data_IF_388707707884
#
_entry.id   IF_388707707884
#
_cell.length_a   1.000
_cell.length_b   1.000
_cell.length_c   1.000
_cell.angle_alpha   90.00
_cell.angle_beta   90.00
_cell.angle_gamma   90.00
#
_symmetry.space_group_name_H-M   'P 1'
#
loop_
_entity.id
_entity.type
_entity.pdbx_description
1 polymer ?
#
# COMPACT_ATOMS: atom_id res chain seq x y z
N UNK A 1 4.65 16.71 -21.86
CA UNK A 1 6.32 16.17 -22.14
C UNK A 1 6.38 14.84 -21.65
N UNK A 2 6.97 14.18 -22.37
CA UNK A 2 7.11 12.59 -22.36
C UNK A 2 8.21 12.57 -21.41
N UNK A 3 8.04 11.54 -19.95
CA UNK A 3 9.17 10.89 -19.79
C UNK A 3 9.45 9.44 -20.10
N UNK A 4 9.38 9.21 -21.22
CA UNK A 4 9.74 7.30 -21.30
C UNK A 4 11.38 7.02 -21.01
N UNK A 5 11.41 5.77 -20.39
CA UNK A 5 13.12 5.14 -20.43
C UNK A 5 13.71 5.79 -18.66
N UNK A 6 13.74 5.12 -17.93
CA UNK A 6 15.03 4.50 -17.72
C UNK A 6 14.52 3.29 -16.16
N UNK A 7 13.58 2.68 -16.33
CA UNK A 7 13.99 1.53 -15.25
C UNK A 7 14.19 0.05 -15.30
N UNK A 8 15.26 -0.37 -15.15
CA UNK A 8 15.43 -1.23 -14.79
C UNK A 8 15.57 -2.79 -15.77
N UNK A 9 17.02 -2.65 -16.28
CA UNK A 9 17.22 -4.12 -16.74
C UNK A 9 17.79 -4.60 -15.68
N UNK A 10 16.84 -5.40 -15.23
CA UNK A 10 17.30 -6.65 -14.19
C UNK A 10 16.50 -8.11 -14.76
N UNK A 11 17.49 -9.14 -14.76
CA UNK A 11 17.43 -10.26 -15.16
C UNK A 11 16.53 -11.10 -14.13
N UNK A 12 15.73 -10.90 -13.65
CA UNK A 12 15.27 -12.01 -12.33
C UNK A 12 14.46 -13.65 -12.51
N UNK A 13 15.77 -13.94 -12.28
CA UNK A 13 15.64 -15.50 -12.18
C UNK A 13 15.87 -16.01 -10.69
N UNK A 14 14.74 -16.19 -9.83
CA UNK A 14 14.31 -16.91 -8.74
C UNK A 14 13.08 -16.41 -8.00
N UNK A 15 12.01 -17.35 -8.62
CA UNK A 15 10.95 -16.86 -7.95
C UNK A 15 10.63 -18.24 -7.11
N UNK A 16 10.37 -17.34 -6.03
CA UNK A 16 9.59 -17.89 -4.56
C UNK A 16 8.11 -18.34 -4.98
N UNK A 17 7.82 -19.22 -4.73
CA UNK A 17 6.55 -19.90 -5.08
C UNK A 17 5.29 -19.13 -4.18
N UNK A 18 4.26 -18.79 -4.30
CA UNK A 18 2.97 -18.66 -3.45
C UNK A 18 2.01 -19.07 -4.51
N UNK A 19 1.49 -20.51 -3.85
CA UNK A 19 -0.17 -21.05 -4.39
C UNK A 19 -1.16 -20.34 -3.30
N UNK A 20 -2.12 -20.24 -4.04
CA UNK A 20 -3.91 -19.72 -3.62
C UNK A 20 -4.09 -21.04 -2.89
N UNK A 21 -4.26 -20.65 -1.87
CA UNK A 21 -5.42 -22.28 -1.10
C UNK A 21 -4.58 -23.15 -0.58
N UNK A 22 -4.26 -22.99 0.87
CA UNK A 22 -4.66 -24.69 1.59
C UNK A 22 -3.84 -24.85 2.47
N UNK A 23 -4.04 -25.10 3.71
CA UNK A 23 -3.42 -25.44 5.00
C UNK A 23 -2.03 -25.63 5.13
N UNK A 24 -1.29 -25.04 6.47
CA UNK A 24 -0.05 -25.47 6.99
C UNK A 24 0.40 -27.38 7.28
N UNK A 25 1.28 -27.31 6.97
CA UNK A 25 2.27 -28.63 7.73
C UNK A 25 3.54 -28.40 7.56
N UNK A 26 4.12 -28.83 8.92
CA UNK A 26 5.44 -29.06 9.53
C UNK A 26 6.58 -29.50 9.41
N UNK A 27 7.92 -28.73 9.89
CA UNK A 27 9.15 -29.67 10.01
C UNK A 27 10.30 -29.73 9.08
N UNK A 28 11.44 -29.03 9.28
CA UNK A 28 12.66 -30.10 9.38
C UNK A 28 13.70 -29.16 9.86
N UNK A 29 14.23 -29.92 11.16
CA UNK A 29 15.19 -28.60 12.07
C UNK A 29 16.19 -29.68 11.73
N UNK A 30 17.71 -28.75 11.65
CA UNK A 30 19.11 -28.83 12.07
C UNK A 30 20.09 -28.13 12.46
N UNK A 31 20.01 -28.34 13.70
CA UNK A 31 21.37 -27.68 14.48
C UNK A 31 23.03 -27.45 14.14
N UNK A 32 24.06 -26.67 14.17
CA UNK A 32 24.47 -25.15 14.93
C UNK A 32 25.43 -24.74 14.54
N UNK A 33 25.89 -23.84 14.46
CA UNK A 33 27.69 -23.50 14.17
C UNK A 33 27.71 -22.00 14.63
N UNK A 34 28.79 -21.90 15.76
CA UNK A 34 28.59 -20.90 16.47
C UNK A 34 29.77 -20.12 15.76
N UNK A 35 29.97 -18.41 15.52
CA UNK A 35 31.21 -17.92 15.51
C UNK A 35 30.78 -16.36 16.06
N UNK A 36 31.59 -15.37 16.69
CA UNK A 36 31.45 -14.61 17.49
C UNK A 36 30.80 -13.20 16.66
N UNK A 37 30.66 -12.21 18.12
CA UNK A 37 30.22 -11.15 18.20
C UNK A 37 31.00 -10.18 17.27
N UNK A 38 30.14 -9.77 16.65
CA UNK A 38 30.98 -8.04 16.36
C UNK A 38 29.75 -6.82 16.65
N UNK A 39 29.77 -5.89 16.66
CA UNK A 39 28.64 -4.96 17.55
C UNK A 39 28.46 -3.92 15.99
N UNK A 40 27.32 -4.92 15.40
CA UNK A 40 26.76 -3.73 14.05
C UNK A 40 25.58 -2.65 14.86
N UNK A 41 25.44 -1.46 14.52
CA UNK A 41 24.39 -0.86 14.66
C UNK A 41 23.31 -1.95 14.69
N UNK A 42 22.70 -1.50 15.55
CA UNK A 42 21.45 -2.19 15.67
C UNK A 42 19.93 -0.77 15.02
N UNK A 43 19.85 -1.54 13.16
CA UNK A 43 19.16 -1.03 12.48
C UNK A 43 18.09 -2.17 12.38
N UNK A 44 17.95 -3.22 13.30
CA UNK A 44 16.95 -3.75 13.10
C UNK A 44 15.71 -3.12 13.82
N UNK A 45 15.00 -2.89 12.33
CA UNK A 45 13.32 -2.32 12.20
C UNK A 45 12.98 -4.05 12.50
N UNK A 46 12.59 -3.71 13.77
CA UNK A 46 11.85 -5.16 14.57
C UNK A 46 10.48 -5.03 13.01
N UNK A 47 10.45 -5.93 12.89
CA UNK A 47 9.64 -6.31 11.87
C UNK A 47 8.23 -5.70 12.00
N UNK A 48 7.78 -4.81 11.86
CA UNK A 48 6.49 -4.69 12.28
C UNK A 48 5.51 -5.56 12.38
N UNK A 49 4.96 -6.18 12.58
CA UNK A 49 3.66 -7.30 12.63
C UNK A 49 2.89 -6.89 11.87
N UNK A 50 2.20 -7.62 11.30
CA UNK A 50 1.39 -7.58 9.75
C UNK A 50 -0.51 -6.73 10.82
N UNK A 51 -0.62 -6.77 11.82
CA UNK A 51 -1.47 -5.83 13.40
C UNK A 51 -0.83 -4.67 12.76
N UNK A 52 0.28 -3.92 11.84
CA UNK A 52 0.40 -2.61 12.60
C UNK A 52 -0.21 -2.26 11.71
N UNK A 53 -1.08 -1.96 10.48
CA UNK A 53 -2.08 -1.13 9.76
C UNK A 53 -2.98 -1.05 10.78
N UNK A 54 -3.71 -2.21 11.26
CA UNK A 54 -4.92 -2.43 12.12
C UNK A 54 -4.86 -1.91 13.10
N UNK A 55 -3.88 -2.00 13.93
CA UNK A 55 -3.55 -1.35 15.42
C UNK A 55 -3.23 -0.09 15.23
N UNK A 56 -2.73 0.86 14.47
CA UNK A 56 -3.03 2.40 13.85
C UNK A 56 -3.74 2.90 13.52
N UNK A 57 -4.79 1.97 12.73
CA UNK A 57 -6.28 2.32 12.77
C UNK A 57 -7.06 2.24 13.62
N UNK A 58 -7.43 1.04 14.75
CA UNK A 58 -7.90 0.91 15.78
C UNK A 58 -7.92 2.24 16.70
N UNK A 59 -6.56 2.70 17.04
CA UNK A 59 -5.96 3.82 17.57
C UNK A 59 -6.70 4.73 17.24
N UNK A 60 -6.24 5.22 16.03
CA UNK A 60 -7.57 7.24 15.34
C UNK A 60 -8.57 6.46 15.64
N UNK A 61 -9.22 5.49 15.40
CA UNK A 61 -10.83 5.45 15.86
C UNK A 61 -10.81 5.43 17.19
N UNK A 62 -10.43 4.92 17.86
CA UNK A 62 -10.42 5.24 19.74
C UNK A 62 -10.25 6.10 19.89
N UNK A 63 -9.34 7.09 19.33
CA UNK A 63 -8.97 8.69 19.45
C UNK A 63 -10.33 9.37 19.56
N UNK A 64 -10.82 9.27 18.11
CA UNK A 64 -11.56 10.17 17.42
C UNK A 64 -13.58 9.93 18.34
N UNK A 65 -13.74 8.91 19.42
CA UNK A 65 -14.87 8.62 20.03
C UNK A 65 -14.79 9.18 21.40
N UNK A 66 -13.67 10.07 21.62
CA UNK A 66 -13.08 10.34 23.03
C UNK A 66 -14.03 11.59 23.48
N UNK A 67 -14.55 12.05 22.55
CA UNK A 67 -15.36 13.38 22.84
C UNK A 67 -16.93 13.25 23.38
N UNK A 68 -17.18 11.76 23.95
CA UNK A 68 -18.58 11.49 24.70
C UNK A 68 -19.65 12.34 24.13
N UNK A 69 -19.74 12.60 22.65
CA UNK A 69 -20.95 12.64 21.74
C UNK A 69 -21.34 12.00 21.31
N UNK A 70 -23.18 11.49 21.23
CA UNK A 70 -23.60 10.83 21.30
C UNK A 70 -23.68 10.49 19.32
N UNK A 71 -23.97 9.17 18.69
CA UNK A 71 -23.22 9.51 17.37
C UNK A 71 -24.28 10.11 16.55
N UNK A 72 -23.18 11.23 15.63
CA UNK A 72 -23.43 11.99 14.84
C UNK A 72 -23.26 13.65 15.26
N UNK A 73 -22.30 13.55 13.85
CA UNK A 73 -21.80 15.66 14.22
C UNK A 73 -20.04 15.48 14.99
N UNK A 74 -19.56 14.80 14.47
CA UNK A 74 -18.29 15.32 14.31
C UNK A 74 -18.16 16.19 13.78
N UNK A 75 -17.39 17.44 13.60
CA UNK A 75 -17.17 18.80 12.76
C UNK A 75 -16.29 18.30 11.52
N UNK A 76 -16.92 17.73 10.35
CA UNK A 76 -16.06 16.79 9.74
C UNK A 76 -14.91 17.96 9.11
N UNK A 77 -15.15 18.98 9.24
CA UNK A 77 -13.85 20.16 8.69
C UNK A 77 -12.67 19.63 9.40
N UNK A 78 -12.58 19.34 10.44
CA UNK A 78 -10.84 18.74 11.27
C UNK A 78 -10.86 17.56 10.99
N UNK A 79 -11.27 16.41 10.51
CA UNK A 79 -11.47 15.24 10.75
C UNK A 79 -10.29 14.55 10.16
N UNK A 80 -9.55 15.55 9.20
CA UNK A 80 -8.30 15.29 8.45
C UNK A 80 -7.25 15.72 9.40
N UNK A 81 -7.35 16.56 10.06
CA UNK A 81 -6.39 17.17 10.97
C UNK A 81 -6.17 16.09 12.38
N UNK A 82 -7.05 15.64 12.81
CA UNK A 82 -7.52 15.01 14.05
C UNK A 82 -6.71 13.16 13.52
N UNK A 83 -7.39 12.89 12.62
CA UNK A 83 -6.97 11.57 12.35
C UNK A 83 -4.90 11.86 12.37
N UNK A 84 -4.89 12.73 11.92
CA UNK A 84 -3.25 13.03 11.54
C UNK A 84 -2.90 12.95 12.62
N UNK A 85 -3.33 13.83 14.06
CA UNK A 85 -2.89 14.00 15.11
C UNK A 85 -2.84 12.58 15.71
N UNK A 86 -3.51 11.95 15.90
CA UNK A 86 -3.84 10.77 15.99
C UNK A 86 -3.19 9.39 16.08
N UNK A 87 -2.63 9.58 14.47
CA UNK A 87 -1.72 8.79 14.31
C UNK A 87 -0.27 8.92 14.23
N UNK A 88 0.01 10.48 14.22
CA UNK A 88 1.80 10.81 15.45
C UNK A 88 1.68 10.50 16.32
N UNK A 89 0.60 10.79 16.93
CA UNK A 89 0.33 10.43 18.45
C UNK A 89 0.70 8.33 18.58
N UNK A 90 0.14 8.07 17.86
CA UNK A 90 0.04 6.73 17.99
C UNK A 90 1.50 6.03 17.61
N UNK A 91 1.72 6.72 17.03
CA UNK A 91 3.57 5.83 16.35
C UNK A 91 4.26 6.80 17.69
N UNK A 92 4.37 7.63 17.92
CA UNK A 92 5.67 7.96 19.62
C UNK A 92 4.98 7.09 20.27
N UNK A 93 4.29 6.87 20.49
CA UNK A 93 3.76 5.70 21.60
C UNK A 93 3.99 4.52 21.24
N UNK A 94 4.22 3.75 20.19
CA UNK A 94 4.59 2.24 19.33
C UNK A 94 5.92 2.51 19.19
N UNK A 95 6.39 3.69 19.57
CA UNK A 95 8.29 3.66 18.73
C UNK A 95 8.42 3.56 17.21
N UNK A 96 7.32 3.36 16.36
CA UNK A 96 7.33 3.88 15.04
C UNK A 96 7.18 4.91 14.08
N UNK A 97 8.01 5.93 14.98
CA UNK A 97 8.84 7.01 14.25
C UNK A 97 10.12 6.42 14.00
N UNK A 98 9.91 7.02 12.66
CA UNK A 98 11.68 6.60 11.70
C UNK A 98 12.24 7.33 11.60
N UNK A 99 13.80 7.32 11.19
CA UNK A 99 14.69 8.26 11.53
C UNK A 99 14.11 9.34 10.20
N UNK A 100 14.79 10.62 10.35
CA UNK A 100 14.32 11.33 9.06
C UNK A 100 14.84 10.78 8.01
N UNK A 101 16.65 10.87 7.96
CA UNK A 101 17.00 10.13 6.64
C UNK A 101 16.60 8.82 6.24
N UNK A 102 15.99 8.20 6.82
CA UNK A 102 14.60 6.72 6.21
C UNK A 102 13.83 7.16 4.96
N UNK A 103 14.22 8.15 4.25
CA UNK A 103 13.87 8.56 3.16
C UNK A 103 14.87 9.19 1.95
N UNK A 104 16.06 9.08 2.58
CA UNK A 104 16.91 10.33 1.84
C UNK A 104 17.39 9.73 0.25
N UNK A 105 17.30 8.09 0.26
CA UNK A 105 17.61 7.10 -1.11
C UNK A 105 16.35 6.77 -1.79
N UNK A 106 15.04 6.99 -0.90
CA UNK A 106 13.84 7.71 -1.76
C UNK A 106 13.96 8.04 -3.13
N UNK A 107 13.74 7.35 -4.47
CA UNK A 107 13.24 7.87 -5.77
C UNK A 107 11.98 8.20 -5.88
N UNK A 108 11.93 9.68 -6.06
CA UNK A 108 10.70 9.81 -6.86
C UNK A 108 9.58 8.94 -7.72
N UNK A 109 8.88 8.43 -7.20
CA UNK A 109 7.98 7.48 -7.30
C UNK A 109 6.30 8.41 -8.39
N UNK A 110 5.24 7.45 -8.52
CA UNK A 110 4.35 8.72 -8.72
C UNK A 110 3.92 9.25 -8.47
N UNK A 111 2.57 9.89 -8.56
CA UNK A 111 2.05 10.84 -7.83
C UNK A 111 1.90 10.65 -6.70
N UNK A 112 1.55 9.47 -6.07
CA UNK A 112 1.47 9.38 -4.50
C UNK A 112 2.91 8.85 -3.39
N UNK A 113 3.71 8.15 -4.31
CA UNK A 113 4.87 8.22 -3.42
C UNK A 113 6.48 8.12 -3.88
N UNK A 114 7.17 8.02 -2.86
CA UNK A 114 8.70 7.96 -3.30
C UNK A 114 8.65 6.68 -2.94
N UNK A 115 9.55 6.01 -3.61
CA UNK A 115 10.00 4.73 -3.48
C UNK A 115 11.26 4.14 -3.42
N UNK A 116 11.51 3.25 -2.71
CA UNK A 116 12.98 2.37 -2.50
C UNK A 116 13.26 0.92 -2.58
N UNK A 117 13.68 0.37 -3.20
CA UNK A 117 13.66 -0.99 -3.74
C UNK A 117 14.78 -1.48 -2.20
N UNK A 118 14.95 -2.19 -1.42
CA UNK A 118 15.85 -3.53 -0.92
C UNK A 118 16.20 -4.34 -1.15
N UNK A 119 16.74 -4.52 -1.96
CA UNK A 119 17.84 -5.84 -2.75
C UNK A 119 18.04 -6.94 -1.11
N UNK A 120 18.41 -6.47 0.00
CA UNK A 120 18.37 -7.52 0.97
C UNK A 120 17.57 -7.97 1.08
N UNK A 121 15.91 -7.28 1.44
CA UNK A 121 15.34 -8.04 1.72
C UNK A 121 13.49 -8.64 0.95
N UNK A 122 14.51 -7.98 -0.16
CA UNK A 122 13.04 -7.80 -1.63
C UNK A 122 12.28 -7.31 -1.00
N UNK A 123 12.01 -5.97 -0.33
CA UNK A 123 11.22 -5.50 0.10
C UNK A 123 11.12 -3.79 -0.51
N UNK A 124 9.96 -2.78 -1.11
CA UNK A 124 9.55 -1.81 -1.94
C UNK A 124 8.88 -1.13 -0.29
N UNK A 125 9.93 0.14 -0.15
CA UNK A 125 9.72 0.89 0.83
C UNK A 125 8.82 2.14 0.02
N UNK A 126 7.73 2.53 0.50
CA UNK A 126 6.77 3.09 -0.18
C UNK A 126 6.97 4.48 1.05
N UNK A 127 6.60 5.56 0.57
CA UNK A 127 6.54 6.57 1.28
C UNK A 127 5.51 7.77 0.87
N UNK A 128 4.89 8.60 1.30
CA UNK A 128 3.76 8.91 0.69
C UNK A 128 4.47 10.44 0.26
N UNK A 129 3.78 11.16 -0.37
CA UNK A 129 3.93 12.50 -0.88
C UNK A 129 3.86 13.31 0.71
N UNK A 130 4.91 14.23 0.75
CA UNK A 130 4.75 14.87 2.28
C UNK A 130 3.39 15.49 2.45
N UNK A 131 2.93 15.53 3.50
CA UNK A 131 1.76 15.74 4.08
C UNK A 131 0.77 15.23 3.45
N UNK A 132 0.88 14.09 2.87
CA UNK A 132 -0.44 13.65 2.16
C UNK A 132 -0.58 11.44 2.97
N UNK A 133 -1.36 11.32 2.76
CA UNK A 133 -2.28 9.82 3.10
C UNK A 133 -2.10 9.30 1.48
N UNK A 134 -1.87 9.87 0.51
CA UNK A 134 -2.16 9.01 -0.77
C UNK A 134 -3.42 9.59 -1.52
N UNK A 135 -3.83 8.22 -1.94
CA UNK A 135 -5.74 8.94 -2.39
C UNK A 135 -6.27 7.77 -2.10
N UNK A 136 -7.82 8.40 -2.55
CA UNK A 136 -8.77 7.31 -2.44
C UNK A 136 -9.96 7.61 -3.09
N UNK A 137 -10.60 6.60 -3.78
CA UNK A 137 -12.19 6.87 -4.86
C UNK A 137 -13.51 7.40 -4.18
N UNK A 138 -14.24 8.01 -3.97
CA UNK A 138 -15.50 8.25 -3.44
C UNK A 138 -16.31 8.82 -4.56
N UNK A 139 -17.73 8.26 -4.07
CA UNK A 139 -18.87 8.69 -5.05
C UNK A 139 -19.79 9.88 -4.82
N UNK A 140 -19.73 10.68 -5.78
CA UNK A 140 -20.85 12.02 -6.11
C UNK A 140 -22.51 11.29 -5.62
N UNK A 141 -23.34 12.35 -5.52
CA UNK A 141 -24.65 11.83 -5.43
C UNK A 141 -25.19 11.40 -6.47
N UNK A 142 -24.69 11.87 -7.51
CA UNK A 142 -24.87 11.53 -9.08
C UNK A 142 -24.60 10.08 -9.17
N UNK A 143 -23.70 9.39 -8.55
CA UNK A 143 -22.94 7.93 -8.72
C UNK A 143 -21.46 8.18 -9.69
N UNK A 144 -20.97 9.56 -9.68
CA UNK A 144 -19.92 9.90 -10.25
C UNK A 144 -18.76 9.66 -9.52
N UNK A 145 -18.09 8.83 -9.83
CA UNK A 145 -16.67 8.15 -9.15
C UNK A 145 -15.49 9.95 -8.91
N UNK A 146 -14.97 10.22 -7.72
CA UNK A 146 -14.23 10.92 -7.78
C UNK A 146 -12.61 10.29 -7.08
N UNK A 147 -11.70 11.05 -7.60
CA UNK A 147 -11.21 10.78 -6.50
C UNK A 147 -9.87 12.03 -6.22
N UNK A 148 -9.67 11.91 -4.42
CA UNK A 148 -9.37 12.89 -3.76
C UNK A 148 -8.21 12.76 -2.54
N UNK A 149 -7.42 13.00 -2.17
CA UNK A 149 -6.61 12.62 -1.06
C UNK A 149 -7.10 11.95 0.00
N UNK A 150 -6.84 10.70 0.60
CA UNK A 150 -7.86 9.85 1.32
C UNK A 150 -6.98 10.66 2.90
N UNK A 151 -7.49 10.26 3.77
CA UNK A 151 -7.34 10.48 5.35
C UNK A 151 -6.70 9.54 5.82
N UNK A 152 -5.60 9.78 7.08
CA UNK A 152 -5.32 8.18 7.28
C UNK A 152 -5.71 6.83 7.29
N UNK A 153 -6.99 7.00 8.06
CA UNK A 153 -8.25 5.90 7.76
C UNK A 153 -8.64 5.22 6.47
N UNK A 154 -8.67 6.23 6.07
CA UNK A 154 -8.76 5.65 4.06
C UNK A 154 -7.99 5.41 3.61
N UNK A 155 -6.85 5.86 3.82
CA UNK A 155 -5.72 4.94 3.70
C UNK A 155 -5.37 3.77 3.81
N UNK A 156 -5.51 3.37 5.40
CA UNK A 156 -5.15 2.09 6.13
C UNK A 156 -6.11 1.48 5.51
N UNK A 157 -7.69 1.43 5.86
CA UNK A 157 -8.58 0.53 5.07
C UNK A 157 -8.14 0.34 3.88
N UNK A 158 -7.56 1.48 2.74
CA UNK A 158 -7.29 0.87 1.41
C UNK A 158 -5.96 -0.25 1.58
N UNK A 159 -5.57 0.07 2.19
CA UNK A 159 -3.96 -0.83 2.44
C UNK A 159 -4.50 -2.39 2.43
N UNK A 160 -5.29 -2.09 3.83
CA UNK A 160 -5.78 -3.84 4.65
C UNK A 160 -6.79 -4.68 3.24
N UNK A 161 -7.63 -3.90 2.80
CA UNK A 161 -8.22 -4.42 1.32
C UNK A 161 -7.57 -4.70 0.48
N UNK A 162 -6.05 -4.28 -0.08
CA UNK A 162 -5.15 -4.38 -0.84
C UNK A 162 -4.82 -6.06 -0.40
N UNK A 163 -4.40 -5.93 0.85
CA UNK A 163 -3.73 -7.38 1.41
C UNK A 163 -4.96 -8.15 1.80
N UNK A 164 -5.90 -7.91 1.93
CA UNK A 164 -7.36 -8.82 1.69
C UNK A 164 -7.69 -9.30 0.54
N UNK A 165 -7.68 -8.96 -0.49
CA UNK A 165 -8.01 -9.63 -2.11
C UNK A 165 -7.01 -9.80 -2.89
N UNK A 166 -5.99 -8.90 -2.51
CA UNK A 166 -4.99 -9.47 -3.41
C UNK A 166 -3.33 -9.86 -2.62
N UNK A 167 -3.64 -9.97 -1.31
CA UNK A 167 -2.16 -10.63 -0.91
C UNK A 167 -1.12 -9.82 -1.20
N UNK A 168 -1.44 -8.30 -1.33
CA UNK A 168 0.11 -7.89 -1.20
C UNK A 168 0.67 -7.39 -0.16
N UNK A 169 0.75 -7.80 1.09
CA UNK A 169 1.83 -8.32 2.29
C UNK A 169 1.74 -6.58 2.26
N UNK A 170 1.42 -5.75 2.04
CA UNK A 170 1.75 -4.02 2.85
C UNK A 170 1.61 -4.05 4.01
N UNK A 171 2.73 -3.31 4.29
CA UNK A 171 2.91 -3.47 6.56
C UNK A 171 3.37 -1.96 6.38
N UNK A 172 2.65 -1.29 7.36
CA UNK A 172 3.59 0.03 8.23
C UNK A 172 4.44 0.16 8.74
N UNK A 173 5.56 0.53 7.98
CA UNK A 173 6.74 0.38 8.61
C UNK A 173 6.94 1.50 9.59
N UNK A 174 6.17 2.98 9.87
CA UNK A 174 6.02 3.97 10.55
C UNK A 174 5.77 4.85 9.54
N UNK A 175 6.35 5.80 10.89
CA UNK A 175 5.76 7.65 9.67
C UNK A 175 7.35 8.02 10.08
N UNK A 176 7.81 9.34 9.14
CA UNK A 176 8.77 9.50 9.33
C UNK A 176 8.88 11.59 8.69
N UNK A 177 9.26 12.25 8.78
CA UNK A 177 9.12 13.63 8.75
C UNK A 177 10.56 14.32 8.85
N UNK A 178 11.00 15.17 7.58
CA UNK A 178 11.90 15.43 7.24
C UNK A 178 12.21 16.88 7.83
N UNK A 179 11.15 17.26 8.57
CA UNK A 179 11.17 18.94 8.97
C UNK A 179 9.82 19.10 9.90
N UNK A 180 9.60 20.09 10.84
CA UNK A 180 8.65 20.05 11.47
C UNK A 180 7.23 20.14 10.52
N UNK A 181 6.05 19.17 11.00
CA UNK A 181 5.03 19.01 10.07
C UNK A 181 5.33 18.06 8.75
N UNK A 182 6.09 17.86 8.63
CA UNK A 182 6.24 17.27 7.10
C UNK A 182 6.42 15.78 6.99
N UNK A 183 5.34 15.41 7.36
CA UNK A 183 5.18 13.87 7.85
C UNK A 183 4.75 12.91 6.43
N UNK A 184 5.12 11.65 6.73
CA UNK A 184 4.89 10.99 5.90
C UNK A 184 4.79 9.42 6.32
N UNK A 185 3.58 8.83 5.61
CA UNK A 185 3.46 6.90 5.85
C UNK A 185 4.71 6.58 5.18
N UNK A 186 4.69 5.55 6.05
CA UNK A 186 6.34 4.30 5.78
C UNK A 186 5.15 3.27 5.22
N UNK A 187 5.02 2.60 4.33
CA UNK A 187 4.27 1.85 4.54
C UNK A 187 5.51 0.58 3.42
N UNK A 188 5.68 -1.01 3.51
CA UNK A 188 6.01 -1.86 3.09
C UNK A 188 5.76 -3.01 2.24
N UNK A 189 5.94 -3.63 1.01
CA UNK A 189 5.44 -4.23 -0.05
C UNK A 189 6.38 -5.74 -0.16
N UNK A 190 6.01 -6.64 -0.57
CA UNK A 190 7.05 -7.34 -1.18
C UNK A 190 7.28 -6.91 -3.04
N UNK A 191 8.03 -7.29 -3.37
CA UNK A 191 8.67 -7.03 -4.45
C UNK A 191 7.92 -8.31 -5.31
N UNK A 192 7.13 -7.79 -6.37
CA UNK A 192 5.76 -8.92 -7.51
C UNK A 192 6.77 -9.31 -8.97
N UNK A 193 6.22 -10.22 -8.95
CA UNK A 193 6.98 -10.84 -10.36
C UNK A 193 5.91 -10.88 -11.21
N UNK A 194 6.19 -10.78 -12.71
CA UNK A 194 5.29 -10.83 -13.27
C UNK A 194 5.58 -9.93 -15.24
N UNK A 195 4.74 -10.28 -15.48
CA UNK A 195 4.78 -9.97 -17.34
C UNK A 195 4.06 -8.15 -17.23
N UNK A 196 5.16 -7.34 -17.35
CA UNK A 196 4.65 -5.68 -18.23
C UNK A 196 3.37 -6.00 -19.43
N UNK A 197 2.22 -5.56 -19.05
CA UNK A 197 0.78 -5.75 -19.91
C UNK A 197 0.44 -4.21 -20.57
N UNK A 198 0.09 -4.49 -21.72
CA UNK A 198 -0.48 -3.33 -22.13
C UNK A 198 -1.95 -3.19 -21.95
N UNK A 199 -2.93 -1.92 -21.69
CA UNK A 199 -4.22 -1.86 -21.64
C UNK A 199 -5.15 -2.53 -21.84
N UNK A 200 -4.96 -3.24 -23.00
CA UNK A 200 -5.98 -4.27 -23.66
C UNK A 200 -5.63 -5.44 -22.82
N UNK A 201 -4.54 -6.26 -22.85
CA UNK A 201 -3.97 -7.39 -21.86
C UNK A 201 -4.37 -7.91 -21.06
N UNK A 202 -4.38 -6.17 -19.92
CA UNK A 202 -4.88 -6.21 -18.67
C UNK A 202 -6.19 -6.17 -18.47
N UNK A 203 -6.77 -5.50 -19.54
CA UNK A 203 -8.32 -5.77 -20.07
C UNK A 203 -8.92 -6.53 -19.41
N UNK A 204 -8.20 -7.90 -20.74
CA UNK A 204 -8.50 -9.64 -20.66
C UNK A 204 -7.95 -10.40 -19.90
N UNK A 205 -7.06 -9.91 -18.71
CA UNK A 205 -6.99 -10.32 -17.48
C UNK A 205 -7.91 -10.10 -16.79
N UNK A 206 -7.89 -9.23 -16.24
CA UNK A 206 -9.12 -8.66 -15.51
C UNK A 206 -10.54 -9.44 -15.30
N UNK A 207 -10.81 -8.90 -16.58
CA UNK A 207 -12.46 -10.43 -17.65
C UNK A 207 -11.47 -12.01 -16.69
N UNK A 208 -11.09 -12.91 -17.20
CA UNK A 208 -10.21 -13.90 -17.29
C UNK A 208 -10.55 -14.05 -15.33
N UNK A 209 -10.09 -13.21 -14.51
CA UNK A 209 -10.48 -12.94 -13.20
C UNK A 209 -11.94 -12.73 -12.74
N UNK A 210 -12.52 -12.65 -13.87
CA UNK A 210 -14.38 -12.50 -13.28
C UNK A 210 -14.19 -10.76 -12.80
N UNK A 211 -13.29 -9.71 -13.12
CA UNK A 211 -13.81 -8.79 -13.31
C UNK A 211 -14.91 -7.95 -13.95
N UNK A 212 -15.63 -7.18 -13.58
CA UNK A 212 -16.57 -6.50 -14.73
C UNK A 212 -15.92 -4.87 -14.96
N UNK A 213 -15.58 -4.90 -16.46
CA UNK A 213 -15.17 -3.63 -16.58
C UNK A 213 -16.51 -2.44 -16.45
N UNK A 214 -15.46 -1.34 -15.31
CA UNK A 214 -16.58 -0.08 -15.56
C UNK A 214 -16.44 0.58 -16.59
N UNK A 215 -17.54 1.62 -16.27
CA UNK A 215 -17.72 2.80 -17.66
C UNK A 215 -16.61 3.99 -17.39
N UNK A 216 -15.89 3.55 -16.53
CA UNK A 216 -15.18 4.86 -15.94
C UNK A 216 -13.87 4.59 -16.41
N UNK A 217 -12.91 5.52 -16.89
CA UNK A 217 -11.61 5.88 -17.21
C UNK A 217 -10.93 6.81 -16.78
N UNK A 218 -9.77 7.18 -16.60
CA UNK A 218 -8.94 8.44 -16.03
C UNK A 218 -8.50 8.36 -15.04
N UNK A 219 -9.35 7.97 -13.59
CA UNK A 219 -9.54 7.49 -12.19
C UNK A 219 -7.76 7.40 -11.69
N UNK A 220 -7.19 7.91 -11.42
CA UNK A 220 -5.99 8.07 -11.16
C UNK A 220 -4.99 8.45 -11.95
N UNK A 221 -4.37 7.51 -13.03
CA UNK A 221 -3.55 8.00 -13.91
C UNK A 221 -4.47 7.86 -15.39
N UNK A 222 -4.09 8.72 -16.94
CA UNK A 222 -4.61 8.71 -18.20
C UNK A 222 -5.13 7.74 -18.48
N UNK A 223 -6.38 7.70 -18.69
CA UNK A 223 -6.47 5.98 -19.47
C UNK A 223 -6.74 4.63 -18.45
N UNK A 224 -6.19 5.02 -17.05
CA UNK A 224 -6.38 3.77 -16.44
C UNK A 224 -7.93 3.17 -16.21
N UNK A 225 -8.06 2.26 -16.58
CA UNK A 225 -9.60 1.13 -16.29
C UNK A 225 -9.48 0.94 -14.56
N UNK A 226 -10.89 0.86 -14.95
CA UNK A 226 -11.65 0.56 -12.95
C UNK A 226 -12.45 -1.17 -13.31
N UNK A 227 -12.42 -1.46 -12.45
CA UNK A 227 -13.34 -2.64 -12.39
C UNK A 227 -13.84 -3.10 -11.10
N UNK A 228 -14.80 -3.82 -10.79
CA UNK A 228 -15.43 -4.30 -10.09
C UNK A 228 -15.85 -5.73 -10.36
N UNK A 229 -15.57 -6.48 -8.74
CA UNK A 229 -15.87 -7.79 -8.36
C UNK A 229 -16.88 -8.05 -7.19
N UNK A 230 -17.23 -8.97 -6.83
CA UNK A 230 -17.94 -8.91 -5.66
C UNK A 230 -18.11 -7.55 -4.48
N UNK A 231 -18.38 -6.78 -4.75
CA UNK A 231 -19.14 -5.62 -4.53
C UNK A 231 -17.47 -4.69 -3.65
N UNK A 232 -16.83 -4.92 -4.65
CA UNK A 232 -15.17 -4.03 -4.38
C UNK A 232 -15.07 -3.50 -5.79
N UNK A 233 -14.77 -2.18 -5.85
CA UNK A 233 -14.26 -1.33 -7.19
C UNK A 233 -12.61 -1.43 -6.79
N UNK A 234 -11.97 -1.51 -8.20
CA UNK A 234 -10.62 -1.49 -8.06
C UNK A 234 -10.32 -0.34 -9.20
N UNK A 235 -9.78 0.91 -9.36
CA UNK A 235 -9.49 1.49 -9.91
C UNK A 235 -7.97 1.89 -10.09
N UNK A 236 -7.81 2.83 -10.88
CA UNK A 236 -5.91 2.92 -11.48
C UNK A 236 -5.23 1.59 -11.75
N UNK A 237 -5.89 0.81 -12.85
CA UNK A 237 -5.50 -0.16 -13.48
C UNK A 237 -4.83 0.50 -15.05
N UNK A 238 -3.43 -0.03 -14.59
CA UNK A 238 -1.93 0.35 -15.48
C UNK A 238 -0.93 -0.22 -15.45
N UNK A 239 -0.57 -0.34 -16.65
CA UNK A 239 0.82 -0.96 -17.08
C UNK A 239 1.87 -0.84 -16.08
N UNK A 240 1.98 0.47 -15.34
CA UNK A 240 2.82 0.80 -13.75
C UNK A 240 2.48 0.12 -12.76
N UNK A 241 1.27 -0.11 -12.39
CA UNK A 241 0.39 -0.46 -11.81
C UNK A 241 -0.04 -1.99 -11.30
N UNK A 242 -0.30 -2.60 -11.87
CA UNK A 242 -0.43 -3.92 -12.36
C UNK A 242 0.48 -5.14 -13.75
N UNK A 243 0.95 -5.85 -12.88
CA UNK A 243 1.66 -7.13 -14.23
C UNK A 243 0.23 -8.26 -14.59
N UNK A 244 0.95 -9.24 -15.67
CA UNK A 244 0.17 -10.27 -15.53
C UNK A 244 0.86 -11.47 -15.39
N UNK A 245 0.68 -12.30 -14.32
CA UNK A 245 0.97 -13.85 -13.91
C UNK A 245 1.38 -14.29 -15.14
N UNK A 246 2.61 -14.71 -15.42
CA UNK A 246 2.98 -15.75 -16.42
C UNK A 246 3.14 -17.09 -16.04
N UNK A 247 1.92 -17.60 -15.29
CA UNK A 247 1.66 -18.94 -14.44
C UNK A 247 0.17 -19.25 -15.27
N UNK A 248 -0.82 -18.07 -14.89
CA UNK A 248 -1.95 -18.47 -14.78
C UNK A 248 -2.65 -17.36 -16.16
N UNK A 249 -1.92 -16.17 -16.04
CA UNK A 249 -2.52 -15.16 -17.53
C UNK A 249 -3.54 -14.01 -15.93
N UNK A 250 -3.42 -14.15 -14.68
CA UNK A 250 -4.01 -13.91 -13.67
C UNK A 250 -3.46 -12.32 -13.10
N UNK A 251 -4.03 -10.95 -13.43
CA UNK A 251 -3.82 -9.83 -13.18
C UNK A 251 -3.06 -9.21 -11.41
N UNK A 252 -1.66 -9.35 -11.32
CA UNK A 252 -0.85 -8.68 -9.90
C UNK A 252 -0.97 -7.26 -9.92
N UNK A 253 -1.46 -6.80 -9.30
CA UNK A 253 -2.07 -5.33 -8.70
C UNK A 253 -1.00 -5.33 -7.84
N UNK A 254 -0.08 -4.11 -7.64
CA UNK A 254 0.70 -3.84 -6.38
C UNK A 254 0.91 -2.53 -6.01
N UNK A 255 0.24 -1.39 -7.03
CA UNK A 255 0.14 -0.07 -6.45
C UNK A 255 -1.47 0.28 -6.95
N UNK A 256 -3.05 -0.36 -6.61
CA UNK A 256 -4.21 0.20 -7.35
C UNK A 256 -4.82 0.42 -5.81
N UNK A 257 -5.99 1.63 -6.33
CA UNK A 257 -7.38 1.65 -5.42
C UNK A 257 -7.89 0.92 -5.32
N UNK A 258 -8.90 0.50 -4.15
CA UNK A 258 -9.51 -0.26 -3.59
C UNK A 258 -10.81 0.29 -3.00
N UNK A 259 -11.95 0.37 -3.26
CA UNK A 259 -12.76 0.50 -2.81
C UNK A 259 -13.99 -0.43 -2.73
N UNK A 260 -14.68 -0.24 -1.67
CA UNK A 260 -16.06 -0.54 -1.56
C UNK A 260 -17.36 0.05 -2.98
N UNK A 261 -17.98 -1.21 -3.24
CA UNK A 261 -19.12 -0.64 -4.29
C UNK A 261 -20.18 0.23 -3.57
N UNK A 262 -20.54 1.69 -4.22
CA UNK A 262 -21.56 2.03 -3.25
C UNK A 262 -22.88 1.37 -3.32
#
# INVERSE_FOLDING_TARGET
MIFENELLKGDFSSGILFLWGGKRCCLCSVEMGTVNKEHEPSTVVSKASSSSLGDAAAFIRGSLCSNGYPHGEVDDFDRFEKEWEALIQWAKESGSILAASSADDARPGGREHDVRFDDGTGLWWKYTKINSSGYTVSWKEDATPYMHNASPLEYFSRMQRQNEHFGDDVILAGLCNAAAHDWRIVTTQPGVSGKKATLLELKEAFELAEFELLPWTGIGYENSLSFRKEGIDVWDIHPANVLISPIDGLPVPFDVMITNTP
#
